data_IF_475568041610
#
_entry.id   IF_475568041610
#
_cell.length_a   1.000
_cell.length_b   1.000
_cell.length_c   1.000
_cell.angle_alpha   90.00
_cell.angle_beta   90.00
_cell.angle_gamma   90.00
#
_symmetry.space_group_name_H-M   'P 1'
#
loop_
_entity.id
_entity.type
_entity.pdbx_description
1 polymer ?
#
# COMPACT_ATOMS: atom_id res chain seq x y z
N UNK A 1 6.11 -13.76 -1.95
CA UNK A 1 4.98 -14.57 -0.37
C UNK A 1 5.17 -13.55 0.23
N UNK A 2 6.14 -12.77 1.39
CA UNK A 2 5.53 -12.31 2.80
C UNK A 2 5.87 -10.86 2.12
N UNK A 3 6.37 -10.20 1.28
CA UNK A 3 5.91 -8.64 0.98
C UNK A 3 4.84 -8.51 -0.01
N UNK A 4 3.97 -9.70 -0.60
CA UNK A 4 3.14 -9.33 -0.99
C UNK A 4 1.93 -9.48 0.16
N UNK A 5 2.09 -9.85 1.26
CA UNK A 5 1.09 -10.56 2.37
C UNK A 5 1.35 -9.34 3.10
N UNK A 6 2.17 -8.67 3.22
CA UNK A 6 1.98 -7.21 3.89
C UNK A 6 1.30 -6.05 3.02
N UNK A 7 1.20 -6.17 1.69
CA UNK A 7 0.67 -5.22 0.53
C UNK A 7 -0.89 -5.61 0.89
N UNK A 8 -1.01 -6.94 0.68
CA UNK A 8 -2.67 -6.86 1.53
C UNK A 8 -3.19 -6.53 2.42
N UNK A 9 -2.22 -7.08 3.59
CA UNK A 9 -2.58 -6.09 4.97
C UNK A 9 -2.53 -4.79 4.82
N UNK A 10 -2.18 -3.76 4.58
CA UNK A 10 -2.07 -2.47 4.48
C UNK A 10 -3.24 -1.72 3.65
N UNK A 11 -3.30 -2.68 2.29
CA UNK A 11 -4.45 -2.28 1.42
C UNK A 11 -5.91 -2.80 2.19
N UNK A 12 -6.19 -3.74 2.72
CA UNK A 12 -7.29 -3.95 3.56
C UNK A 12 -7.74 -3.18 4.23
N UNK A 13 -6.62 -3.32 5.46
CA UNK A 13 -6.94 -1.92 6.47
C UNK A 13 -7.46 -0.38 6.14
N UNK A 14 -6.28 -0.20 5.28
CA UNK A 14 -6.59 1.41 4.70
C UNK A 14 -8.11 1.53 4.03
N UNK A 15 -8.48 0.27 3.15
CA UNK A 15 -9.80 0.22 2.25
C UNK A 15 -10.81 0.37 3.33
N UNK A 16 -10.63 -0.38 3.93
CA UNK A 16 -11.99 -0.98 4.87
C UNK A 16 -12.16 0.03 5.88
N UNK A 17 -10.79 0.65 7.01
CA UNK A 17 -11.24 1.75 7.79
C UNK A 17 -10.61 2.63 7.79
N UNK A 18 -9.80 3.78 6.66
CA UNK A 18 -9.75 4.75 6.60
C UNK A 18 -10.50 6.16 6.47
N UNK A 19 -11.94 5.64 5.66
CA UNK A 19 -12.89 6.40 5.80
C UNK A 19 -14.19 6.77 6.98
N UNK A 20 -13.62 5.23 7.91
CA UNK A 20 -13.96 5.50 9.42
C UNK A 20 -12.96 6.51 10.02
N UNK A 21 -11.57 6.18 10.04
CA UNK A 21 -10.76 6.65 10.84
C UNK A 21 -10.80 8.22 10.32
N UNK A 22 -10.48 8.83 9.32
CA UNK A 22 -11.10 10.29 8.86
C UNK A 22 -12.26 10.75 9.71
N UNK A 23 -13.17 9.99 9.75
CA UNK A 23 -14.98 10.54 10.08
C UNK A 23 -14.51 10.82 11.76
N UNK A 24 -13.47 10.30 12.41
CA UNK A 24 -13.39 9.95 13.60
C UNK A 24 -12.37 11.23 14.42
N UNK A 25 -10.82 10.75 13.04
CA UNK A 25 -9.67 11.91 13.61
C UNK A 25 -9.96 13.35 13.17
N UNK A 26 -10.54 13.56 12.35
CA UNK A 26 -10.82 14.99 11.24
C UNK A 26 -12.01 15.42 12.32
N UNK A 27 -11.67 17.02 12.65
CA UNK A 27 -12.92 17.41 13.85
C UNK A 27 -13.55 18.10 12.96
N UNK A 28 -13.13 18.70 11.53
CA UNK A 28 -14.36 19.56 10.72
C UNK A 28 -13.28 19.77 9.32
N UNK A 29 -14.67 20.10 8.45
CA UNK A 29 -14.04 20.82 7.32
C UNK A 29 -14.18 22.19 7.19
N UNK A 30 -13.29 23.09 7.20
CA UNK A 30 -12.84 24.57 7.28
C UNK A 30 -14.21 25.03 6.40
N UNK A 31 -14.77 26.22 6.54
CA UNK A 31 -15.83 26.76 5.67
C UNK A 31 -15.51 27.36 4.47
N UNK A 32 -13.99 27.61 4.16
CA UNK A 32 -13.62 28.57 3.48
C UNK A 32 -12.36 27.40 2.71
N UNK A 33 -12.48 25.77 2.95
CA UNK A 33 -11.71 24.86 2.09
C UNK A 33 -12.05 24.57 0.65
N UNK A 34 -11.41 24.60 -0.23
CA UNK A 34 -11.36 24.74 -1.60
C UNK A 34 -12.64 23.19 -2.02
N UNK A 35 -12.11 22.11 -0.92
CA UNK A 35 -12.95 20.89 -1.23
C UNK A 35 -14.35 21.09 -0.88
N UNK A 36 -14.88 21.86 -0.24
CA UNK A 36 -16.03 22.49 -0.04
C UNK A 36 -16.49 22.69 -1.57
N UNK A 37 -16.17 23.20 -2.70
CA UNK A 37 -16.80 23.92 -3.38
C UNK A 37 -16.66 22.79 -4.79
N UNK A 38 -16.26 21.59 -4.23
CA UNK A 38 -16.21 20.23 -4.91
C UNK A 38 -17.57 19.31 -4.01
N UNK A 39 -18.84 20.05 -3.64
CA UNK A 39 -19.35 19.62 -2.60
C UNK A 39 -19.04 18.25 -1.98
N UNK A 40 -17.84 18.55 -1.12
CA UNK A 40 -17.36 17.58 -0.15
C UNK A 40 -17.59 18.54 1.52
N UNK A 41 -18.79 18.18 1.97
CA UNK A 41 -19.02 19.43 3.34
C UNK A 41 -18.79 18.35 4.42
N UNK A 42 -18.94 17.29 4.52
CA UNK A 42 -18.25 16.30 5.53
C UNK A 42 -17.39 15.75 5.65
N UNK A 43 -16.38 15.05 6.59
CA UNK A 43 -15.44 13.96 7.27
C UNK A 43 -15.73 12.98 6.32
N UNK A 44 -17.13 12.27 6.59
CA UNK A 44 -17.52 11.08 5.79
C UNK A 44 -17.33 11.11 4.05
N UNK A 45 -17.63 12.52 3.55
CA UNK A 45 -17.34 12.40 2.18
C UNK A 45 -16.16 12.93 1.78
N UNK A 46 -15.13 13.12 2.57
CA UNK A 46 -13.85 13.66 2.69
C UNK A 46 -13.31 11.98 2.30
N UNK A 47 -13.65 10.98 3.55
CA UNK A 47 -13.49 9.49 3.71
C UNK A 47 -13.52 9.22 2.11
N UNK A 48 -14.58 9.28 1.58
CA UNK A 48 -14.71 8.61 0.09
C UNK A 48 -14.06 9.52 -0.78
N UNK A 49 -13.80 10.70 -0.95
CA UNK A 49 -12.93 11.17 -1.68
C UNK A 49 -11.47 10.84 -1.66
N UNK A 50 -11.21 10.31 -0.55
CA UNK A 50 -9.86 10.28 -0.03
C UNK A 50 -9.51 9.11 -0.50
N UNK A 51 -10.46 7.86 -1.04
CA UNK A 51 -10.28 6.79 -1.19
C UNK A 51 -10.19 6.88 -2.84
N UNK A 52 -11.18 7.65 -3.62
CA UNK A 52 -11.48 7.73 -5.28
C UNK A 52 -10.00 8.73 -5.34
N UNK A 53 -9.21 9.71 -4.94
CA UNK A 53 -7.86 10.22 -4.90
C UNK A 53 -6.74 8.72 -5.11
N UNK A 54 -7.12 8.06 -3.59
CA UNK A 54 -6.26 7.05 -3.59
C UNK A 54 -6.54 5.98 -5.36
N UNK A 55 -7.82 5.94 -5.51
CA UNK A 55 -7.11 4.59 -7.06
C UNK A 55 -6.52 5.98 -8.05
N UNK A 56 -7.28 7.19 -8.12
CA UNK A 56 -6.61 8.00 -9.47
C UNK A 56 -5.11 7.67 -9.07
N UNK A 57 -4.20 7.88 -8.54
CA UNK A 57 -3.22 8.41 -7.96
C UNK A 57 -2.50 6.54 -8.01
N UNK A 58 -3.07 5.61 -7.74
CA UNK A 58 -2.85 4.29 -8.12
C UNK A 58 -2.56 3.89 -9.54
N UNK A 59 -3.11 4.59 -10.52
CA UNK A 59 -3.31 4.14 -12.15
C UNK A 59 -2.17 4.95 -12.74
N UNK A 60 -1.67 6.11 -11.91
CA UNK A 60 -0.37 6.46 -12.24
C UNK A 60 1.14 5.57 -11.66
N UNK A 61 0.92 5.71 -10.76
CA UNK A 61 1.87 4.66 -9.67
C UNK A 61 1.98 3.51 -10.52
N UNK A 62 0.91 3.02 -11.08
CA UNK A 62 1.53 1.61 -11.62
C UNK A 62 2.21 1.73 -13.23
N UNK A 63 1.76 2.52 -13.93
CA UNK A 63 2.27 3.00 -15.13
C UNK A 63 3.74 3.49 -14.70
N UNK A 64 3.74 4.33 -13.51
CA UNK A 64 5.20 4.77 -13.21
C UNK A 64 5.95 3.77 -12.88
N UNK A 65 5.93 2.69 -12.26
CA UNK A 65 6.44 1.55 -11.59
C UNK A 65 6.70 0.39 -12.65
N UNK A 66 5.69 -0.18 -13.47
CA UNK A 66 5.81 -0.44 -14.91
C UNK A 66 6.79 -0.19 -15.88
N UNK A 67 6.71 1.14 -15.61
CA UNK A 67 8.22 1.65 -16.54
C UNK A 67 9.58 1.76 -15.89
N UNK A 68 9.50 2.15 -14.82
CA UNK A 68 10.62 2.19 -14.02
C UNK A 68 11.55 0.70 -13.89
N UNK A 69 10.42 -0.25 -13.86
CA UNK A 69 10.50 -2.03 -13.83
C UNK A 69 11.33 -2.26 -14.89
N UNK A 70 11.29 -1.46 -15.82
CA UNK A 70 12.33 -1.96 -17.49
C UNK A 70 13.87 -1.73 -17.36
N UNK A 71 14.76 -0.55 -16.39
CA UNK A 71 15.61 0.12 -16.58
C UNK A 71 16.05 -0.32 -14.92
N UNK A 72 15.44 -0.76 -14.00
CA UNK A 72 15.88 -0.52 -12.68
C UNK A 72 15.90 -2.13 -12.28
N UNK A 73 16.28 -2.36 -11.22
CA UNK A 73 16.28 -3.69 -10.28
C UNK A 73 14.75 -3.57 -9.47
N UNK A 74 14.43 -4.38 -10.13
CA UNK A 74 13.04 -4.41 -9.21
C UNK A 74 12.73 -4.71 -7.63
N UNK A 75 13.86 -5.48 -6.84
CA UNK A 75 13.95 -5.44 -5.75
C UNK A 75 13.91 -4.28 -5.05
N UNK A 76 15.08 -3.47 -5.58
CA UNK A 76 15.66 -2.10 -5.08
C UNK A 76 14.17 -1.49 -5.28
N UNK A 77 13.45 -1.56 -6.04
CA UNK A 77 12.07 0.04 -6.73
C UNK A 77 11.02 -0.96 -5.31
N UNK A 78 10.87 -2.40 -5.40
CA UNK A 78 9.68 -2.62 -4.13
C UNK A 78 10.11 -2.41 -2.91
N UNK A 79 11.19 -2.12 -2.26
CA UNK A 79 12.11 -1.79 -0.75
C UNK A 79 12.31 -0.57 -1.20
N UNK A 80 11.92 0.32 -2.21
CA UNK A 80 11.41 2.46 -2.18
C UNK A 80 9.99 2.00 -2.14
N UNK A 81 9.62 1.68 -2.30
CA UNK A 81 7.68 1.79 -2.60
C UNK A 81 7.05 1.41 -1.15
N UNK A 82 7.99 0.20 -0.23
CA UNK A 82 7.68 0.06 1.35
C UNK A 82 7.54 1.18 1.76
N UNK A 83 9.75 1.64 1.64
CA UNK A 83 9.88 2.33 2.55
C UNK A 83 9.22 4.05 2.59
N UNK A 84 8.68 4.12 1.43
CA UNK A 84 7.63 5.20 1.25
C UNK A 84 6.82 5.19 1.81
N UNK A 85 5.82 4.18 1.55
CA UNK A 85 4.50 3.89 2.31
C UNK A 85 4.45 3.75 3.62
N UNK A 86 5.62 2.94 4.50
CA UNK A 86 6.04 3.06 6.00
C UNK A 86 5.94 4.80 6.14
N UNK A 87 7.14 5.48 5.45
CA UNK A 87 7.06 6.81 5.86
C UNK A 87 6.25 7.65 5.76
N UNK A 88 5.14 7.94 4.97
CA UNK A 88 3.90 8.14 4.74
C UNK A 88 3.07 7.96 5.47
N UNK A 89 3.10 6.73 6.25
CA UNK A 89 1.54 6.25 7.31
C UNK A 89 2.48 7.10 8.57
N UNK A 90 3.62 7.14 8.56
CA UNK A 90 3.95 7.34 9.98
C UNK A 90 4.18 8.84 10.10
N UNK A 91 4.51 9.85 8.99
CA UNK A 91 4.51 11.19 8.78
C UNK A 91 2.87 11.30 8.88
N UNK A 92 1.59 10.68 8.40
CA UNK A 92 0.27 10.59 8.74
C UNK A 92 -0.17 10.74 9.79
N UNK A 93 0.27 9.57 10.63
CA UNK A 93 -0.36 9.76 12.51
C UNK A 93 0.48 10.48 12.81
N UNK A 94 1.50 11.30 12.71
CA UNK A 94 2.36 12.02 13.66
C UNK A 94 1.94 13.46 13.48
N UNK A 95 1.16 13.53 12.15
CA UNK A 95 0.55 15.06 11.82
C UNK A 95 -0.90 15.38 12.08
N UNK A 96 -1.20 16.77 12.84
CA UNK A 96 -2.55 17.13 13.06
C UNK A 96 -3.44 16.46 11.39
N UNK A 97 -4.47 16.00 11.93
CA UNK A 97 -5.52 15.74 11.33
C UNK A 97 -6.71 16.68 10.31
N UNK A 98 -5.83 17.24 9.35
CA UNK A 98 -6.59 18.10 8.25
C UNK A 98 -6.52 17.80 7.39
N UNK A 99 -7.71 18.67 6.41
CA UNK A 99 -8.11 17.76 5.05
C UNK A 99 -6.89 18.30 4.17
N UNK A 100 -5.82 18.93 4.24
CA UNK A 100 -4.37 18.89 3.32
C UNK A 100 -3.35 17.52 3.55
N UNK A 101 -3.70 17.34 5.01
CA UNK A 101 -2.64 15.95 5.63
C UNK A 101 -3.72 14.65 4.97
N UNK A 102 -4.75 15.07 5.00
CA UNK A 102 -5.53 13.38 4.45
C UNK A 102 -5.70 13.72 2.59
N UNK A 103 -5.71 14.71 1.69
CA UNK A 103 -5.53 14.43 0.47
C UNK A 103 -3.69 13.82 0.58
N UNK A 104 -3.19 14.58 0.96
CA UNK A 104 -1.19 14.27 0.49
C UNK A 104 -1.16 13.46 0.88
N UNK A 105 -1.28 12.46 2.18
CA UNK A 105 -1.80 11.06 2.06
C UNK A 105 -2.25 10.41 0.98
N UNK A 106 -3.16 10.19 0.52
CA UNK A 106 -3.76 9.53 -0.23
C UNK A 106 -3.00 10.14 -1.88
N UNK A 107 -2.80 11.04 -1.77
CA UNK A 107 -1.79 11.10 -2.91
C UNK A 107 -0.73 10.49 -2.96
N UNK A 108 0.03 10.08 -2.24
CA UNK A 108 1.20 9.79 -1.87
C UNK A 108 0.73 8.11 -1.46
N UNK A 109 0.13 7.55 -0.65
CA UNK A 109 -0.43 6.46 -0.56
C UNK A 109 -0.76 6.11 -1.82
N UNK A 110 -2.00 6.28 -2.83
CA UNK A 110 -1.96 6.16 -4.02
C UNK A 110 -1.48 5.60 -5.13
N UNK A 111 0.05 7.01 -5.32
CA UNK A 111 0.98 6.51 -6.43
C UNK A 111 1.91 5.12 -5.66
N UNK A 112 2.25 5.39 -4.53
CA UNK A 112 2.85 3.55 -3.82
C UNK A 112 1.83 2.32 -4.39
N UNK A 113 0.87 2.93 -4.32
CA UNK A 113 0.00 0.74 -3.41
C UNK A 113 0.20 0.35 -4.28
N UNK A 114 -0.67 0.33 -5.89
CA UNK A 114 -0.56 -0.86 -6.88
C UNK A 114 0.95 -0.85 -7.79
N UNK A 115 1.52 0.24 -7.35
CA UNK A 115 3.12 0.75 -8.22
C UNK A 115 3.35 -1.45 -8.03
N UNK A 116 3.90 -1.84 -6.39
CA UNK A 116 3.94 -3.15 -6.10
C UNK A 116 3.62 -4.26 -7.52
N UNK A 117 2.67 -4.12 -7.68
CA UNK A 117 1.99 -5.46 -8.94
C UNK A 117 2.77 -5.60 -9.91
N UNK A 118 2.66 -4.88 -10.83
CA UNK A 118 3.80 -5.01 -11.87
C UNK A 118 5.16 -5.30 -12.09
N UNK A 119 5.93 -4.25 -10.70
CA UNK A 119 7.37 -5.26 -9.91
C UNK A 119 7.16 -6.32 -9.66
N UNK A 120 6.24 -6.82 -8.89
CA UNK A 120 6.02 -8.38 -8.38
C UNK A 120 6.06 -9.29 -9.44
N UNK A 121 4.81 -9.00 -10.56
CA UNK A 121 5.24 -9.89 -11.74
C UNK A 121 6.00 -10.02 -12.36
N UNK A 122 6.68 -8.61 -12.19
CA UNK A 122 7.70 -8.66 -13.40
C UNK A 122 9.02 -9.10 -12.62
N UNK A 123 9.12 -9.38 -11.32
CA UNK A 123 10.38 -10.52 -10.43
C UNK A 123 10.18 -11.61 -10.87
N UNK A 124 8.63 -12.34 -10.79
CA UNK A 124 8.26 -13.51 -11.00
C UNK A 124 8.57 -14.07 -12.76
N UNK A 125 8.25 -13.40 -13.49
CA UNK A 125 8.15 -13.43 -14.49
C UNK A 125 9.60 -13.44 -15.07
N UNK A 126 10.75 -12.97 -14.35
CA UNK A 126 11.84 -12.73 -14.67
C UNK A 126 12.44 -13.68 -14.61
N UNK A 127 12.70 -14.22 -13.16
CA UNK A 127 13.61 -15.10 -12.19
C UNK A 127 12.93 -16.24 -12.73
N UNK A 128 11.86 -16.65 -13.24
CA UNK A 128 10.86 -17.93 -13.18
C UNK A 128 10.70 -18.89 -14.70
N UNK A 129 10.25 -17.62 -15.59
CA UNK A 129 9.82 -17.86 -16.79
C UNK A 129 8.65 -17.09 -16.73
N UNK A 130 8.32 -16.80 -18.14
CA UNK A 130 7.01 -16.55 -18.38
C UNK A 130 5.65 -17.79 -18.54
N UNK A 131 6.29 -18.78 -18.51
CA UNK A 131 5.87 -20.55 -18.98
C UNK A 131 4.84 -20.50 -16.75
N UNK A 132 5.84 -20.16 -15.91
CA UNK A 132 5.06 -20.77 -14.64
C UNK A 132 4.58 -19.37 -14.51
N UNK A 133 4.42 -18.00 -14.75
CA UNK A 133 3.73 -16.92 -13.79
C UNK A 133 2.55 -17.09 -13.41
N UNK A 134 1.82 -18.14 -14.32
CA UNK A 134 0.54 -17.33 -13.78
C UNK A 134 0.30 -18.74 -12.38
N UNK A 135 0.63 -19.28 -12.67
CA UNK A 135 0.70 -20.31 -11.15
C UNK A 135 1.65 -19.74 -9.74
N UNK A 136 2.31 -19.18 -9.95
CA UNK A 136 3.48 -18.65 -9.11
C UNK A 136 2.70 -17.13 -8.70
N UNK A 137 2.43 -16.34 -9.57
CA UNK A 137 1.72 -15.34 -9.14
C UNK A 137 0.50 -15.49 -8.40
N UNK A 138 -0.19 -16.53 -8.91
CA UNK A 138 -1.86 -17.11 -8.42
C UNK A 138 -1.13 -16.95 -7.09
N UNK A 139 -0.16 -17.53 -6.55
CA UNK A 139 0.59 -18.30 -4.97
C UNK A 139 0.69 -17.12 -4.63
N UNK A 140 1.35 -16.12 -5.24
CA UNK A 140 2.18 -14.92 -4.52
C UNK A 140 0.73 -14.21 -4.02
N UNK A 141 -0.75 -13.95 -5.03
CA UNK A 141 -1.56 -13.10 -4.47
C UNK A 141 -2.46 -14.07 -3.96
N UNK A 142 -2.55 -14.92 -3.70
CA UNK A 142 -3.03 -15.90 -2.38
C UNK A 142 -2.65 -15.04 -1.20
N UNK A 143 -1.47 -15.21 -0.91
CA UNK A 143 -0.83 -14.30 0.32
C UNK A 143 -1.35 -12.78 0.40
N UNK A 144 -1.46 -12.23 -0.65
CA UNK A 144 -2.04 -10.73 -0.57
C UNK A 144 -3.53 -10.68 0.54
N UNK A 145 -4.16 -11.67 -0.34
CA UNK A 145 -5.19 -11.58 -0.07
C UNK A 145 -5.67 -12.52 1.28
N UNK A 146 -5.05 -13.19 1.90
CA UNK A 146 -4.64 -13.68 3.31
C UNK A 146 -4.18 -12.39 4.06
N UNK A 147 -3.30 -11.54 3.61
CA UNK A 147 -2.81 -10.21 4.49
C UNK A 147 -4.34 -9.45 4.12
N UNK A 148 -5.18 -9.18 3.12
CA UNK A 148 -6.18 -8.11 3.22
C UNK A 148 -7.18 -8.24 4.03
N UNK A 149 -7.16 -9.55 4.29
CA UNK A 149 -8.63 -10.31 5.46
C UNK A 149 -7.69 -10.38 6.97
N UNK A 150 -6.07 -10.45 6.96
CA UNK A 150 -6.18 -10.18 8.18
C UNK A 150 -5.24 -8.94 8.70
N UNK A 151 -5.74 -8.06 7.37
CA UNK A 151 -5.75 -6.63 8.08
C UNK A 151 -6.90 -5.67 8.18
N UNK A 152 -8.20 -5.93 7.32
CA UNK A 152 -9.89 -5.56 7.91
C UNK A 152 -9.84 -6.41 9.47
N UNK A 153 -9.75 -7.44 9.78
CA UNK A 153 -10.00 -8.32 10.76
C UNK A 153 -9.41 -7.57 11.73
N UNK A 154 -7.66 -7.81 11.57
CA UNK A 154 -7.41 -6.63 12.97
C UNK A 154 -7.57 -5.34 13.18
N UNK A 155 -8.05 -4.54 12.20
CA UNK A 155 -8.30 -3.36 12.10
C UNK A 155 -9.61 -3.09 13.05
N UNK A 156 -10.55 -4.02 12.85
CA UNK A 156 -11.81 -3.91 13.54
C UNK A 156 -11.88 -4.62 14.85
N UNK A 157 -10.85 -5.64 14.86
CA UNK A 157 -10.81 -6.19 16.41
C UNK A 157 -10.20 -5.71 17.39
N UNK A 158 -8.84 -4.74 17.12
CA UNK A 158 -8.18 -3.82 17.43
C UNK A 158 -9.12 -2.95 18.19
N UNK A 159 -9.60 -2.20 16.97
CA UNK A 159 -10.45 -0.76 17.57
C UNK A 159 -11.78 -1.15 18.42
N UNK A 160 -12.71 -2.30 18.34
CA UNK A 160 -13.27 -2.83 19.60
C UNK A 160 -12.60 -2.95 20.85
N UNK A 161 -11.50 -3.33 20.69
CA UNK A 161 -10.81 -3.58 22.12
C UNK A 161 -10.57 -2.59 22.75
N UNK A 162 -9.59 -1.02 21.80
CA UNK A 162 -8.80 -0.18 22.53
C UNK A 162 -10.24 1.23 22.09
N UNK A 163 -11.36 1.04 21.36
CA UNK A 163 -11.96 2.18 20.72
C UNK A 163 -11.05 3.22 20.07
N UNK A 164 -9.77 2.82 19.57
CA UNK A 164 -9.13 3.83 18.18
C UNK A 164 -8.47 3.06 17.21
N UNK A 165 -7.94 3.34 16.06
CA UNK A 165 -7.30 3.06 15.64
C UNK A 165 -5.80 3.23 15.64
N UNK A 166 -5.09 3.64 16.85
CA UNK A 166 -3.68 3.87 16.81
C UNK A 166 -3.11 2.87 16.62
N UNK A 167 -2.95 1.79 17.47
CA UNK A 167 -1.96 0.49 17.45
C UNK A 167 -2.37 -0.37 16.05
N UNK A 168 -3.78 -0.21 15.07
CA UNK A 168 -3.48 -0.83 13.90
C UNK A 168 -2.35 -0.28 13.09
N UNK A 169 -2.29 1.08 12.87
CA UNK A 169 -1.56 2.05 12.46
C UNK A 169 -0.21 1.88 12.52
N UNK A 170 0.32 1.73 14.11
CA UNK A 170 1.71 1.40 14.63
C UNK A 170 1.80 -0.15 14.06
N UNK A 171 1.21 -1.32 13.79
CA UNK A 171 1.46 -2.44 13.58
C UNK A 171 1.14 -2.35 11.89
N UNK A 172 0.83 -1.65 10.95
CA UNK A 172 0.73 -1.30 9.77
C UNK A 172 1.79 -0.95 9.34
N UNK A 173 2.64 -0.09 10.19
CA UNK A 173 3.99 0.53 9.82
C UNK A 173 5.08 -0.38 10.25
N UNK A 174 5.04 -1.30 11.55
CA UNK A 174 5.96 -2.16 11.74
C UNK A 174 6.07 -3.71 10.10
N UNK A 175 4.82 -3.91 9.76
CA UNK A 175 4.87 -4.80 8.85
C UNK A 175 5.65 -4.21 7.64
N UNK A 176 4.80 -2.87 7.14
CA UNK A 176 5.48 -2.24 6.18
C UNK A 176 7.31 -1.98 6.30
N UNK A 177 8.08 -1.93 7.65
CA UNK A 177 8.96 -1.43 7.30
C UNK A 177 9.79 -3.32 7.52
N UNK A 178 9.20 -4.07 7.89
CA UNK A 178 9.63 -5.45 8.01
C UNK A 178 9.77 -5.64 6.15
N UNK A 179 8.73 -5.38 5.68
CA UNK A 179 8.41 -5.59 4.05
C UNK A 179 10.11 -4.85 3.44
N UNK A 180 10.27 -3.92 3.62
CA UNK A 180 11.57 -3.02 3.09
C UNK A 180 12.79 -3.95 2.94
N UNK A 181 12.96 -4.67 4.24
CA UNK A 181 14.20 -5.49 4.31
C UNK A 181 14.10 -6.89 3.86
N UNK A 182 13.12 -7.22 3.53
CA UNK A 182 12.68 -8.45 3.31
C UNK A 182 13.08 -8.62 1.62
N UNK A 183 13.11 -7.71 0.99
CA UNK A 183 12.84 -7.49 -0.55
C UNK A 183 14.54 -7.39 -0.97
N UNK A 184 14.82 -6.77 0.25
CA UNK A 184 16.35 -6.63 -0.19
C UNK A 184 17.69 -8.11 -1.00
N UNK A 185 17.18 -9.53 0.12
CA UNK A 185 17.99 -10.63 0.17
C UNK A 185 17.51 -11.10 -1.23
N UNK A 186 16.20 -10.63 -2.05
CA UNK A 186 16.43 -11.32 -3.21
C UNK A 186 17.26 -11.32 -4.89
N UNK A 187 17.56 -12.69 -4.95
CA UNK A 187 18.94 -12.79 -5.88
C UNK A 187 17.59 -12.97 -7.05
N UNK A 188 17.74 -11.68 -7.79
CA UNK A 188 16.77 -11.53 -9.38
C UNK A 188 17.83 -12.13 -10.88
N UNK A 189 18.58 -12.56 -10.31
CA UNK A 189 19.40 -13.42 -11.58
C UNK A 189 18.04 -15.20 -12.21
N UNK A 190 17.82 -15.07 -12.68
CA UNK A 190 17.01 -16.08 -13.89
C UNK A 190 17.85 -16.94 -13.04
N UNK A 191 16.36 -18.05 -13.08
CA UNK A 191 16.75 -19.37 -12.70
C UNK A 191 17.90 -20.43 -13.51
N UNK A 192 17.38 -20.28 -15.00
CA UNK A 192 18.38 -20.73 -16.26
C UNK A 192 20.05 -20.49 -15.84
N UNK A 193 20.39 -19.05 -15.67
CA UNK A 193 21.65 -18.68 -15.69
C UNK A 193 22.17 -19.33 -13.98
N UNK A 194 21.07 -19.89 -13.23
CA UNK A 194 22.18 -20.36 -11.56
C UNK A 194 22.48 -21.95 -11.42
N UNK A 195 21.93 -22.88 -12.75
CA UNK A 195 22.00 -23.84 -12.69
C UNK A 195 23.13 -24.35 -13.97
N UNK A 196 23.68 -23.66 -14.92
CA UNK A 196 24.49 -23.46 -15.64
C UNK A 196 26.08 -23.49 -14.91
N UNK A 197 26.14 -23.60 -13.78
CA UNK A 197 27.49 -23.26 -12.86
C UNK A 197 27.79 -24.44 -12.25
N UNK A 198 27.24 -25.49 -12.50
CA UNK A 198 27.07 -26.92 -12.00
C UNK A 198 28.26 -27.66 -12.74
#
# INVERSE_FOLDING_TARGET
FLGFFSCGFQLGFITAHFPAFITEACATIPPNSLIRSLGINTTSSLGAFSIAVIGLFNIIGAITAGYLGKNFTKKYLLSLIYTGRTLASIFFIMTPMTVETVILFSIVMGGLWLATVPLTSGVIGYIYGMQYMGTLYGIVFLSHQIGSFVGIWLGGSLYDMFGNYNLVWWVGIGVGAFTEFIHLPVNEKPLSERTSVV
#
